data_IF_479397160806
#
_entry.id   IF_479397160806
#
_cell.length_a   1.000
_cell.length_b   1.000
_cell.length_c   1.000
_cell.angle_alpha   90.00
_cell.angle_beta   90.00
_cell.angle_gamma   90.00
#
_symmetry.space_group_name_H-M   'P 1'
#
loop_
_entity.id
_entity.type
_entity.pdbx_description
1 polymer ?
#
# COMPACT_ATOMS: atom_id res chain seq x y z
N UNK A 1 3.07 -5.69 -17.26
CA UNK A 1 3.15 -6.05 -16.17
C UNK A 1 1.63 -7.02 -15.35
N UNK A 2 1.92 -7.82 -14.66
CA UNK A 2 0.77 -8.93 -14.07
C UNK A 2 0.37 -8.38 -12.59
N UNK A 3 0.85 -7.35 -11.90
CA UNK A 3 0.36 -7.26 -10.72
C UNK A 3 0.31 -5.61 -10.40
N UNK A 4 -0.67 -5.36 -9.84
CA UNK A 4 -0.86 -3.79 -8.80
C UNK A 4 -0.72 -2.61 -9.75
N UNK A 5 -0.46 -2.85 -11.03
CA UNK A 5 0.07 -1.68 -11.39
C UNK A 5 -0.95 -0.82 -12.06
N UNK A 6 -2.36 -1.61 -11.73
CA UNK A 6 -3.38 0.23 -11.86
C UNK A 6 -3.27 1.34 -10.98
N UNK A 7 -2.97 1.30 -9.72
CA UNK A 7 -3.00 1.80 -8.54
C UNK A 7 -1.81 2.93 -9.08
N UNK A 8 -0.77 2.94 -9.73
CA UNK A 8 0.29 3.73 -10.25
C UNK A 8 -0.92 4.69 -11.44
N UNK A 9 -1.49 3.94 -11.99
CA UNK A 9 -2.04 4.66 -13.42
C UNK A 9 -1.98 6.40 -12.87
N UNK A 10 -3.02 6.43 -11.95
CA UNK A 10 -3.57 7.77 -11.68
C UNK A 10 -2.20 8.94 -11.70
N UNK A 11 -1.17 8.24 -11.28
CA UNK A 11 -0.42 9.38 -10.61
C UNK A 11 1.09 9.40 -11.64
N UNK A 12 1.07 8.43 -12.48
CA UNK A 12 1.86 8.06 -13.82
C UNK A 12 0.76 9.38 -14.76
N UNK A 13 -0.34 9.44 -14.73
CA UNK A 13 -1.12 9.82 -15.66
C UNK A 13 -0.72 11.48 -15.42
N UNK A 14 -0.70 11.89 -13.77
CA UNK A 14 -0.40 13.29 -13.47
C UNK A 14 0.57 13.86 -13.41
N UNK A 15 1.70 13.03 -13.74
CA UNK A 15 3.35 13.27 -14.13
C UNK A 15 3.08 13.50 -15.21
N UNK A 16 2.80 12.87 -16.20
CA UNK A 16 3.01 12.79 -17.76
C UNK A 16 2.23 14.31 -18.06
N UNK A 17 0.73 14.31 -17.48
CA UNK A 17 0.15 15.17 -17.99
C UNK A 17 0.48 16.95 -17.34
N UNK A 18 1.57 16.75 -15.99
CA UNK A 18 2.53 17.69 -15.10
C UNK A 18 3.88 17.83 -16.14
N UNK A 19 4.07 17.16 -16.71
CA UNK A 19 5.61 17.10 -17.44
C UNK A 19 6.85 16.96 -15.64
N UNK A 20 6.15 16.22 -14.76
CA UNK A 20 7.16 16.03 -13.89
C UNK A 20 8.19 14.84 -14.06
N UNK A 21 9.50 15.45 -13.93
CA UNK A 21 10.25 13.41 -14.23
C UNK A 21 9.92 12.89 -13.48
N UNK A 22 9.99 11.76 -13.72
CA UNK A 22 9.64 10.40 -12.84
C UNK A 22 10.74 10.44 -11.21
N UNK A 23 11.39 10.85 -11.18
CA UNK A 23 12.60 11.01 -10.60
C UNK A 23 11.70 12.34 -8.95
N UNK A 24 10.72 13.26 -10.08
CA UNK A 24 10.22 14.08 -8.87
C UNK A 24 8.78 13.38 -8.50
N UNK A 25 8.14 12.66 -9.58
CA UNK A 25 7.20 12.41 -9.88
C UNK A 25 6.68 10.94 -8.16
N UNK A 26 7.65 10.46 -8.42
CA UNK A 26 7.35 9.23 -7.48
C UNK A 26 7.12 10.29 -5.69
N UNK A 27 7.94 11.08 -5.43
CA UNK A 27 8.07 11.54 -4.60
C UNK A 27 6.83 12.62 -4.10
N UNK A 28 6.27 13.26 -5.27
CA UNK A 28 4.98 13.69 -5.33
C UNK A 28 3.68 12.99 -5.05
N UNK A 29 3.70 11.74 -5.35
CA UNK A 29 2.70 10.66 -5.08
C UNK A 29 2.76 9.75 -3.67
N UNK A 30 4.23 10.17 -3.34
CA UNK A 30 4.32 9.85 -1.91
C UNK A 30 3.80 10.58 -0.73
N UNK A 31 3.39 11.66 -1.24
CA UNK A 31 2.80 12.87 -0.37
C UNK A 31 1.39 12.98 -0.78
N UNK A 32 0.51 12.85 -1.93
CA UNK A 32 -0.09 12.99 -2.51
C UNK A 32 -1.14 11.61 -1.50
N UNK A 33 -0.85 10.54 -1.86
CA UNK A 33 -1.58 9.59 -1.58
C UNK A 33 -2.24 9.80 -0.36
N UNK A 34 -1.19 9.80 1.17
CA UNK A 34 -1.83 9.78 2.37
C UNK A 34 -2.57 11.13 2.49
N UNK A 35 -2.74 12.58 1.49
CA UNK A 35 -2.56 13.53 2.17
C UNK A 35 -4.79 13.07 1.34
N UNK A 36 -5.03 12.17 0.02
CA UNK A 36 -6.42 12.10 -0.27
C UNK A 36 -6.76 10.82 0.56
N UNK A 37 -6.16 10.17 1.34
CA UNK A 37 -6.32 8.79 2.31
C UNK A 37 -7.00 9.66 3.94
N UNK A 38 -6.64 10.80 3.66
CA UNK A 38 -6.73 12.07 5.38
C UNK A 38 -8.54 11.93 4.46
N UNK A 39 -9.02 12.85 3.44
CA UNK A 39 -10.02 13.38 2.53
C UNK A 39 -10.80 12.58 2.80
N UNK A 40 -10.56 11.37 2.57
CA UNK A 40 -11.28 10.14 2.11
C UNK A 40 -12.08 9.28 3.55
N UNK A 41 -10.89 9.32 4.70
CA UNK A 41 -11.38 9.18 6.25
C UNK A 41 -12.19 10.36 6.78
N UNK A 42 -11.65 11.47 6.55
CA UNK A 42 -12.68 13.16 6.85
C UNK A 42 -14.34 13.23 6.49
N UNK A 43 -14.43 12.46 5.23
CA UNK A 43 -15.70 12.38 4.97
C UNK A 43 -16.56 11.13 5.51
N UNK A 44 -15.74 9.99 5.65
CA UNK A 44 -16.22 8.82 6.54
C UNK A 44 -16.35 9.38 8.17
N UNK A 45 -15.82 9.81 8.71
CA UNK A 45 -15.92 10.55 10.03
C UNK A 45 -17.05 11.43 10.03
N UNK A 46 -17.72 12.18 8.89
CA UNK A 46 -18.67 13.36 8.86
C UNK A 46 -19.54 12.66 8.79
N UNK A 47 -19.76 11.49 7.67
CA UNK A 47 -20.95 10.54 8.09
C UNK A 47 -21.50 9.89 8.70
N UNK A 48 -20.54 9.75 9.59
CA UNK A 48 -20.80 8.66 10.50
C UNK A 48 -21.09 9.70 12.06
N UNK A 49 -20.99 10.99 12.29
CA UNK A 49 -20.94 12.34 12.79
C UNK A 49 -22.02 13.33 12.43
N UNK A 50 -22.41 13.58 11.28
CA UNK A 50 -22.47 15.21 10.90
C UNK A 50 -21.92 16.26 11.37
N UNK A 51 -20.72 16.04 11.75
CA UNK A 51 -20.27 17.49 12.30
C UNK A 51 -18.36 17.21 11.74
N UNK A 52 -17.90 19.07 11.41
CA UNK A 52 -16.65 18.72 11.08
C UNK A 52 -16.00 18.40 11.95
N UNK A 53 -15.82 18.17 13.36
CA UNK A 53 -15.10 17.60 14.22
C UNK A 53 -14.67 16.26 13.69
N UNK A 54 -15.70 15.61 13.49
CA UNK A 54 -15.43 14.43 13.03
C UNK A 54 -14.86 13.98 12.10
N UNK A 55 -14.88 14.81 10.76
CA UNK A 55 -13.67 14.68 9.96
C UNK A 55 -12.25 14.85 10.02
N UNK A 56 -11.94 16.01 10.74
CA UNK A 56 -10.90 15.85 11.33
C UNK A 56 -10.15 14.88 12.40
N UNK A 57 -11.22 14.47 13.25
CA UNK A 57 -10.53 13.51 14.21
C UNK A 57 -10.65 12.27 13.70
N UNK A 58 -11.78 11.72 12.12
CA UNK A 58 -11.25 11.10 11.93
C UNK A 58 -10.02 10.63 10.50
N UNK A 59 -9.98 12.00 9.94
CA UNK A 59 -8.30 11.78 9.22
C UNK A 59 -7.59 11.49 10.37
N UNK A 60 -7.27 12.46 11.21
CA UNK A 60 -5.74 12.23 12.06
C UNK A 60 -5.78 11.03 12.72
N UNK A 61 -7.22 10.34 13.23
CA UNK A 61 -6.72 9.09 13.64
C UNK A 61 -6.24 8.26 12.73
N UNK A 62 -7.13 8.24 11.47
CA UNK A 62 -6.75 7.26 9.97
C UNK A 62 -5.03 7.15 9.71
N UNK A 63 -5.13 8.54 9.65
CA UNK A 63 -4.05 8.90 8.88
C UNK A 63 -2.29 9.08 9.34
N UNK A 64 -2.66 9.70 10.34
CA UNK A 64 -1.36 10.77 11.14
C UNK A 64 -1.01 9.79 12.38
N UNK A 65 -2.06 9.37 13.17
CA UNK A 65 -1.79 8.70 14.12
C UNK A 65 -0.81 7.29 13.86
N UNK A 66 0.62 7.31 15.37
CA UNK A 66 0.62 5.53 15.00
C UNK A 66 0.11 4.52 16.64
N UNK A 67 0.93 3.78 16.73
CA UNK A 67 0.62 2.66 17.89
C UNK A 67 1.10 3.47 19.00
N UNK A 68 0.96 2.25 19.81
CA UNK A 68 0.97 2.60 21.18
C UNK A 68 2.47 1.91 21.77
N UNK A 69 2.98 1.63 20.55
CA UNK A 69 4.62 1.22 20.47
C UNK A 69 5.56 1.80 21.56
N UNK A 70 5.96 3.23 21.60
CA UNK A 70 6.30 4.03 22.55
C UNK A 70 5.60 4.04 24.06
N UNK A 71 4.38 3.48 24.53
CA UNK A 71 4.33 3.17 25.78
C UNK A 71 4.61 2.09 26.06
N UNK A 72 4.72 0.62 25.43
CA UNK A 72 4.82 -0.49 25.44
C UNK A 72 6.54 -0.61 25.55
N UNK A 73 7.45 0.00 24.62
CA UNK A 73 8.76 0.82 24.89
C UNK A 73 9.47 1.89 25.26
N UNK A 74 9.12 1.98 26.29
CA UNK A 74 9.22 3.77 26.37
C UNK A 74 11.06 4.30 26.54
N UNK A 75 11.55 3.12 26.99
CA UNK A 75 13.71 3.07 26.36
C UNK A 75 13.60 3.81 25.12
N UNK A 76 12.77 3.56 23.95
CA UNK A 76 12.86 4.20 22.68
C UNK A 76 12.75 5.40 22.59
N UNK A 77 12.18 6.02 23.22
CA UNK A 77 11.87 7.28 23.33
C UNK A 77 13.04 8.47 22.82
N UNK A 78 13.97 8.16 23.80
CA UNK A 78 14.92 8.90 23.77
C UNK A 78 16.21 9.06 22.84
N UNK A 79 16.26 7.78 21.69
CA UNK A 79 16.99 7.72 20.86
C UNK A 79 16.23 6.97 19.76
N UNK A 80 16.00 7.80 18.86
CA UNK A 80 14.86 7.79 17.85
C UNK A 80 15.69 7.53 16.72
N UNK A 81 15.86 6.78 15.75
CA UNK A 81 16.64 5.68 14.91
C UNK A 81 16.18 5.09 13.81
N UNK A 82 16.46 4.88 12.41
CA UNK A 82 15.32 3.99 11.59
C UNK A 82 15.54 2.77 11.87
N UNK A 83 16.19 1.86 12.71
CA UNK A 83 15.92 0.76 13.20
C UNK A 83 14.88 0.29 14.17
N UNK A 84 14.72 1.42 15.36
CA UNK A 84 13.86 1.72 15.72
C UNK A 84 12.17 1.81 15.48
N UNK A 85 12.72 3.19 14.22
CA UNK A 85 11.14 3.25 13.41
C UNK A 85 10.64 1.75 12.50
N UNK A 86 12.24 1.19 12.10
CA UNK A 86 11.73 -0.14 11.28
C UNK A 86 11.12 -0.89 12.43
N UNK A 87 11.69 -1.34 13.59
CA UNK A 87 11.35 -2.43 14.68
C UNK A 87 9.45 -2.14 14.90
N UNK A 88 9.35 -0.73 15.13
CA UNK A 88 7.84 -0.44 15.22
C UNK A 88 6.73 -1.20 13.77
N UNK A 89 6.97 -1.77 13.40
CA UNK A 89 6.17 -2.10 11.79
C UNK A 89 6.51 -4.20 12.28
N UNK A 90 7.24 -4.51 12.95
CA UNK A 90 7.72 -5.94 12.69
C UNK A 90 7.55 -6.46 14.53
N UNK A 91 6.57 -6.23 15.23
CA UNK A 91 5.85 -6.65 16.49
C UNK A 91 5.43 -7.58 16.08
N UNK A 92 4.95 -8.53 15.56
CA UNK A 92 4.37 -9.78 15.06
C UNK A 92 5.50 -10.35 14.16
N UNK A 93 6.35 -11.32 14.78
CA UNK A 93 7.60 -11.95 13.90
C UNK A 93 6.99 -12.56 12.57
N UNK A 94 5.32 -12.99 12.37
CA UNK A 94 5.41 -14.10 11.28
C UNK A 94 5.61 -12.77 9.90
N UNK A 95 4.76 -12.06 10.44
CA UNK A 95 4.40 -10.54 9.75
C UNK A 95 4.75 -9.38 9.53
N UNK A 96 5.04 -8.60 8.48
CA UNK A 96 5.00 -7.49 8.08
C UNK A 96 3.65 -6.82 8.88
N UNK A 97 4.23 -5.33 9.74
CA UNK A 97 2.84 -4.86 10.57
C UNK A 97 2.99 -3.32 10.66
N UNK A 98 2.93 -2.52 9.09
CA UNK A 98 2.74 -1.54 9.06
C UNK A 98 1.14 -1.09 9.60
N UNK A 99 1.39 0.45 9.68
CA UNK A 99 0.37 1.01 10.02
C UNK A 99 0.37 2.54 9.27
N UNK A 100 -0.83 3.11 8.68
CA UNK A 100 -1.24 3.97 7.87
C UNK A 100 -0.17 5.06 7.57
N UNK A 101 0.55 5.82 8.69
CA UNK A 101 1.45 6.65 9.13
C UNK A 101 3.02 5.99 8.49
N UNK A 102 3.23 4.98 9.07
CA UNK A 102 4.41 4.12 8.61
C UNK A 102 4.56 4.16 7.49
N UNK A 103 3.71 3.34 7.26
CA UNK A 103 3.55 3.51 5.31
C UNK A 103 4.10 4.26 4.49
N UNK A 104 3.40 5.30 4.86
CA UNK A 104 3.33 6.90 4.22
C UNK A 104 4.86 7.12 4.52
N UNK A 105 5.55 7.24 5.44
CA UNK A 105 6.89 7.69 6.32
C UNK A 105 7.82 7.35 5.39
N UNK A 106 7.73 5.36 5.47
CA UNK A 106 8.55 4.44 4.67
C UNK A 106 8.26 4.97 2.65
N UNK A 107 7.59 5.65 2.51
CA UNK A 107 7.58 5.81 1.08
C UNK A 107 7.66 5.07 0.36
N UNK A 108 7.04 3.30 0.53
CA UNK A 108 7.14 2.03 -0.25
C UNK A 108 5.47 2.48 -1.00
N UNK A 109 5.41 3.12 -2.48
CA UNK A 109 4.32 3.00 -3.56
C UNK A 109 3.82 1.48 -3.21
N UNK A 110 3.68 0.96 -2.71
CA UNK A 110 2.99 -0.95 -2.73
C UNK A 110 1.34 -0.44 -3.03
N UNK A 111 0.86 -1.17 -3.43
CA UNK A 111 -0.37 -1.52 -4.12
C UNK A 111 -1.51 -0.99 -2.34
N UNK A 112 -0.90 -1.29 -1.39
CA UNK A 112 -1.88 -1.02 -0.21
C UNK A 112 -1.87 -0.09 -0.32
N UNK A 113 -0.45 0.91 -0.37
CA UNK A 113 -0.35 2.37 0.32
C UNK A 113 -1.42 3.23 -1.00
N UNK A 114 -1.63 2.83 -2.12
CA UNK A 114 -1.90 3.54 -3.34
C UNK A 114 -3.69 3.05 -2.96
N UNK A 115 -4.07 2.09 -2.41
CA UNK A 115 -5.05 2.17 -2.24
C UNK A 115 -6.16 2.79 -0.92
N UNK A 116 -5.26 3.36 0.06
CA UNK A 116 -5.79 3.49 1.24
C UNK A 116 -6.92 4.58 0.90
N UNK A 117 -7.19 5.69 -0.11
CA UNK A 117 -7.71 6.72 -0.63
C UNK A 117 -8.92 6.07 -1.35
N UNK A 118 -9.10 4.94 -2.06
CA UNK A 118 -10.06 4.36 -2.94
C UNK A 118 -10.48 3.34 -1.81
N UNK A 119 -10.49 2.52 -0.95
CA UNK A 119 -11.06 2.17 0.36
C UNK A 119 -11.71 2.50 1.05
N UNK A 120 -11.00 4.05 1.47
CA UNK A 120 -11.74 4.58 2.38
C UNK A 120 -13.15 5.37 1.33
N UNK A 121 -12.87 5.87 0.10
CA UNK A 121 -14.03 6.50 -0.08
C UNK A 121 -15.08 5.62 -0.81
N UNK A 122 -14.49 4.30 -1.13
CA UNK A 122 -15.42 2.85 -1.00
C UNK A 122 -16.12 2.88 0.50
N UNK A 123 -15.57 2.72 1.58
CA UNK A 123 -16.47 3.27 2.72
C UNK A 123 -17.55 3.77 3.10
N UNK A 124 -16.81 5.36 2.66
CA UNK A 124 -17.73 6.45 2.83
C UNK A 124 -19.09 6.37 1.94
N UNK A 125 -18.77 6.02 0.26
CA UNK A 125 -20.26 5.34 -0.35
C UNK A 125 -20.90 4.52 -0.39
N UNK A 126 -20.45 3.67 0.60
CA UNK A 126 -21.36 2.69 1.33
C UNK A 126 -22.43 3.42 2.42
N UNK A 127 -21.42 4.01 3.34
CA UNK A 127 -22.40 4.73 4.38
C UNK A 127 -23.13 5.74 3.88
N UNK A 128 -22.83 6.02 2.51
CA UNK A 128 -23.90 6.82 1.73
C UNK A 128 -25.30 6.53 1.41
N UNK A 129 -24.96 5.24 0.61
CA UNK A 129 -26.27 4.29 0.73
C UNK A 129 -27.59 4.18 1.27
N UNK A 130 -26.97 3.90 2.25
CA UNK A 130 -27.82 3.49 3.39
C UNK A 130 -28.40 4.70 4.20
N UNK A 131 -27.59 5.73 4.19
CA UNK A 131 -27.79 7.04 4.89
C UNK A 131 -28.50 7.85 4.27
N UNK A 132 -28.59 8.12 2.86
CA UNK A 132 -29.48 8.77 2.43
C UNK A 132 -30.88 8.17 1.19
N UNK A 133 -31.80 8.60 1.45
CA UNK A 133 -33.29 8.36 0.80
C UNK A 133 -33.01 8.78 -0.95
N UNK A 134 -32.53 9.35 -1.45
CA UNK A 134 -32.24 10.07 -2.80
C UNK A 134 -32.15 8.69 -3.64
N UNK A 135 -32.55 8.98 -4.91
CA UNK A 135 -32.31 7.82 -5.80
C UNK A 135 -31.03 7.06 -5.69
N UNK A 136 -31.18 6.06 -4.94
CA UNK A 136 -29.85 5.01 -4.76
C UNK A 136 -29.24 4.40 -6.06
N UNK A 137 -30.30 4.20 -7.08
CA UNK A 137 -29.54 3.14 -8.02
C UNK A 137 -28.34 4.79 -8.63
N UNK A 138 -28.67 6.10 -8.22
CA UNK A 138 -27.76 6.71 -8.95
C UNK A 138 -26.17 6.31 -8.42
N UNK A 139 -26.21 6.02 -7.45
CA UNK A 139 -24.43 5.09 -6.64
C UNK A 139 -24.06 3.71 -7.50
N UNK A 140 -25.13 3.72 -8.15
CA UNK A 140 -24.36 2.40 -9.24
C UNK A 140 -22.90 2.26 -10.10
N UNK A 141 -22.81 3.47 -10.95
CA UNK A 141 -21.91 4.01 -11.37
C UNK A 141 -20.72 3.82 -10.60
N UNK A 142 -20.71 5.11 -9.60
CA UNK A 142 -19.59 5.68 -8.82
C UNK A 142 -19.29 4.39 -8.00
N UNK A 143 -20.12 3.54 -7.29
CA UNK A 143 -19.19 2.42 -6.81
C UNK A 143 -19.00 1.21 -7.23
N UNK A 144 -19.00 1.09 -8.50
CA UNK A 144 -18.87 -0.06 -9.76
C UNK A 144 -17.31 0.50 -9.98
N UNK A 145 -17.02 1.74 -10.11
CA UNK A 145 -16.12 2.72 -10.44
C UNK A 145 -15.06 2.37 -9.75
N UNK A 146 -15.57 2.53 -8.48
CA UNK A 146 -14.69 2.29 -7.36
C UNK A 146 -14.10 0.67 -7.31
N UNK A 147 -15.15 0.16 -7.22
CA UNK A 147 -14.79 -1.56 -6.70
C UNK A 147 -14.23 -2.21 -7.79
N UNK A 148 -14.44 -2.13 -8.89
CA UNK A 148 -13.17 -1.93 -10.50
C UNK A 148 -11.64 -1.61 -9.77
N UNK A 149 -11.80 -0.15 -9.57
CA UNK A 149 -10.93 0.21 -9.23
C UNK A 149 -9.67 -0.05 -7.90
N UNK A 150 -10.58 -0.63 -6.88
CA UNK A 150 -9.80 -1.15 -5.47
C UNK A 150 -9.27 -2.57 -6.54
N UNK A 151 -10.33 -3.39 -7.12
CA UNK A 151 -9.83 -4.95 -7.37
C UNK A 151 -8.74 -4.66 -8.64
N UNK A 152 -8.77 -4.03 -9.22
CA UNK A 152 -7.51 -3.57 -9.90
C UNK A 152 -5.91 -2.83 -9.37
N UNK A 153 -6.05 -2.19 -8.56
CA UNK A 153 -5.46 -1.58 -7.52
C UNK A 153 -4.67 -2.75 -6.69
N UNK A 154 -5.82 -3.29 -5.65
CA UNK A 154 -5.11 -4.00 -4.32
C UNK A 154 -6.47 -5.21 -4.04
N UNK A 155 -6.23 -6.08 -4.70
CA UNK A 155 -7.27 -7.46 -4.40
C UNK A 155 -7.49 -7.79 -2.69
N UNK A 156 -6.71 -7.37 -2.11
CA UNK A 156 -6.85 -7.65 -0.29
C UNK A 156 -7.63 -6.90 -0.02
N UNK A 157 -8.47 -5.80 -0.95
CA UNK A 157 -9.62 -5.11 -0.01
C UNK A 157 -10.62 -5.74 0.01
N UNK A 158 -11.26 -6.63 -1.24
CA UNK A 158 -11.94 -6.97 -2.00
C UNK A 158 -12.24 -7.82 -0.75
N UNK A 159 -12.15 -8.43 0.10
CA UNK A 159 -12.99 -9.58 1.38
C UNK A 159 -14.03 -8.34 2.18
N UNK A 160 -13.00 -7.09 2.57
CA UNK A 160 -13.66 -6.22 3.36
C UNK A 160 -14.38 -5.37 2.77
N UNK A 161 -14.13 -5.26 1.21
CA UNK A 161 -15.64 -4.38 0.78
C UNK A 161 -16.79 -4.89 0.35
N UNK A 162 -16.66 -6.77 0.33
CA UNK A 162 -17.31 -7.70 -0.23
C UNK A 162 -18.22 -7.49 1.08
N UNK A 163 -18.22 -7.77 2.50
CA UNK A 163 -18.57 -7.87 3.97
C UNK A 163 -19.41 -6.71 3.64
N UNK A 164 -18.33 -5.12 3.55
CA UNK A 164 -19.36 -4.22 4.08
C UNK A 164 -20.33 -3.55 2.86
N UNK A 165 -19.78 -4.13 1.73
CA UNK A 165 -21.17 -3.84 1.00
C UNK A 165 -22.53 -4.46 1.33
N UNK A 166 -22.58 -6.22 1.03
CA UNK A 166 -23.52 -6.83 1.91
C UNK A 166 -24.08 -6.27 3.13
N UNK A 167 -23.59 -5.71 3.53
CA UNK A 167 -24.09 -4.83 5.09
C UNK A 167 -24.79 -3.34 4.80
N UNK A 168 -23.97 -2.80 3.65
CA UNK A 168 -24.76 -2.02 3.48
C UNK A 168 -25.98 -1.64 2.65
N UNK A 169 -25.59 -2.87 1.40
CA UNK A 169 -27.12 -3.56 0.91
C UNK A 169 -28.45 -3.48 1.78
N UNK A 170 -28.18 -4.84 2.90
CA UNK A 170 -29.12 -4.83 3.59
C UNK A 170 -29.67 -3.77 4.52
N UNK A 171 -28.94 -3.02 4.80
CA UNK A 171 -29.17 -1.59 5.55
C UNK A 171 -30.35 -0.71 4.52
N UNK A 172 -29.86 -0.39 3.45
CA UNK A 172 -30.27 0.04 2.49
C UNK A 172 -31.65 -0.28 2.48
N UNK A 173 -31.86 -1.76 1.82
CA UNK A 173 -32.61 -2.25 1.31
C UNK A 173 -33.95 -3.45 1.71
N UNK A 174 -33.45 -3.76 3.03
CA UNK A 174 -34.01 -5.00 3.52
C UNK A 174 -35.34 -4.59 4.32
N UNK A 175 -35.52 -3.42 4.41
CA UNK A 175 -36.93 -2.66 4.95
C UNK A 175 -37.65 -2.46 4.12
N UNK A 176 -37.23 -2.61 2.61
CA UNK A 176 -38.40 -2.06 1.79
C UNK A 176 -39.02 -3.05 1.32
N UNK A 177 -40.50 -3.19 0.70
CA UNK A 177 -41.12 -4.30 -0.50
C UNK A 177 -40.01 -4.55 -1.19
N UNK A 178 -40.32 -6.44 -1.54
CA UNK A 178 -38.85 -6.53 -2.23
C UNK A 178 -37.74 -6.52 -1.86
N UNK A 179 -37.24 -5.91 -0.76
CA UNK A 179 -35.97 -5.28 -0.69
C UNK A 179 -34.82 -6.05 -1.10
N UNK A 180 -34.63 -7.94 -0.70
CA UNK A 180 -34.00 -8.68 -1.07
C UNK A 180 -33.87 -8.73 -2.51
N UNK A 181 -34.77 -8.01 -3.18
CA UNK A 181 -34.53 -8.74 -4.90
C UNK A 181 -34.05 -7.23 -5.09
N UNK A 182 -34.29 -6.22 -5.08
CA UNK A 182 -33.70 -4.67 -5.15
C UNK A 182 -32.20 -4.57 -4.08
N UNK A 183 -31.89 -5.18 -3.84
CA UNK A 183 -30.47 -5.58 -3.14
C UNK A 183 -29.33 -6.62 -4.30
N UNK A 184 -30.33 -7.57 -4.19
CA UNK A 184 -29.52 -8.45 -5.37
C UNK A 184 -29.32 -7.96 -6.61
N UNK A 185 -30.04 -7.44 -7.13
CA UNK A 185 -30.52 -6.32 -8.45
C UNK A 185 -29.17 -5.39 -8.16
N UNK A 186 -29.08 -4.38 -7.37
CA UNK A 186 -28.00 -3.75 -7.07
C UNK A 186 -26.56 -4.37 -7.13
N UNK A 187 -26.60 -5.32 -6.69
CA UNK A 187 -25.27 -6.01 -6.32
C UNK A 187 -24.76 -6.65 -7.59
N UNK A 188 -25.56 -7.32 -8.56
CA UNK A 188 -25.25 -7.55 -9.52
C UNK A 188 -25.53 -6.92 -10.81
N UNK A 189 -25.52 -6.10 -10.98
CA UNK A 189 -26.04 -4.54 -12.00
C UNK A 189 -24.38 -3.78 -11.48
N UNK A 190 -24.01 -3.96 -10.22
CA UNK A 190 -23.26 -3.16 -9.51
C UNK A 190 -21.35 -4.13 -9.86
N UNK A 191 -22.03 -5.45 -9.83
CA UNK A 191 -20.81 -6.07 -9.87
C UNK A 191 -20.60 -5.81 -11.46
N UNK A 192 -21.74 -6.25 -12.13
CA UNK A 192 -21.67 -6.38 -13.56
C UNK A 192 -20.46 -4.86 -14.21
N UNK A 193 -20.85 -4.05 -13.85
CA UNK A 193 -20.56 -2.74 -14.28
C UNK A 193 -18.88 -2.88 -13.74
N UNK A 194 -18.94 -3.27 -12.60
CA UNK A 194 -17.28 -3.11 -11.93
C UNK A 194 -16.77 -3.79 -12.93
N UNK A 195 -17.25 -5.91 -13.27
CA UNK A 195 -16.62 -6.59 -14.00
C UNK A 195 -16.19 -5.95 -15.57
N UNK A 196 -16.97 -5.43 -16.38
CA UNK A 196 -17.12 -4.47 -17.49
C UNK A 196 -15.89 -3.37 -17.35
N UNK A 197 -15.79 -2.50 -16.69
CA UNK A 197 -14.64 -1.41 -16.60
C UNK A 197 -13.79 -2.54 -16.13
N UNK A 198 -13.50 -3.18 -15.23
CA UNK A 198 -12.35 -4.66 -15.45
C UNK A 198 -12.07 -5.38 -16.15
N UNK A 199 -12.61 -5.28 -16.94
CA UNK A 199 -12.50 -6.28 -18.33
C UNK A 199 -11.18 -6.01 -18.98
N UNK A 200 -10.70 -4.87 -19.12
CA UNK A 200 -9.20 -4.97 -20.14
C UNK A 200 -8.23 -5.55 -18.85
N UNK A 201 -8.30 -5.10 -18.10
CA UNK A 201 -7.36 -5.57 -16.76
C UNK A 201 -7.62 -6.91 -16.46
N UNK A 202 -8.91 -7.84 -16.65
CA UNK A 202 -8.64 -8.88 -16.50
C UNK A 202 -8.41 -9.94 -17.53
N UNK A 203 -8.50 -9.33 -18.90
CA UNK A 203 -8.05 -10.03 -20.00
C UNK A 203 -6.59 -10.10 -20.32
N UNK A 204 -6.08 -9.25 -19.53
CA UNK A 204 -4.52 -8.81 -19.86
C UNK A 204 -3.53 -9.54 -18.84
N UNK A 205 -4.20 -10.11 -17.68
CA UNK A 205 -3.37 -10.31 -16.26
C UNK A 205 -3.65 -11.83 -16.06
N UNK A 206 -2.19 -12.47 -16.00
CA UNK A 206 -2.63 -14.23 -15.29
C UNK A 206 -2.50 -13.60 -13.59
N UNK A 207 -3.48 -13.76 -13.11
CA UNK A 207 -3.42 -14.06 -11.32
C UNK A 207 -3.34 -14.96 -10.40
N UNK A 208 -2.26 -14.62 -9.67
CA UNK A 208 -1.94 -16.03 -9.18
C UNK A 208 -3.10 -16.55 -8.17
N UNK A 209 -3.64 -17.86 -8.17
CA UNK A 209 -4.79 -18.26 -7.56
C UNK A 209 -4.43 -18.05 -6.12
N UNK A 210 -5.25 -17.43 -5.92
CA UNK A 210 -5.06 -17.22 -3.81
C UNK A 210 -5.83 -18.77 -3.63
N UNK A 211 -5.26 -18.89 -2.36
CA UNK A 211 -5.91 -20.11 -1.57
C UNK A 211 -6.09 -19.62 -0.11
N UNK A 212 -7.26 -19.95 0.46
CA UNK A 212 -7.49 -20.27 2.11
C UNK A 212 -7.36 -21.24 2.61
N UNK A 213 -6.31 -21.28 3.77
CA UNK A 213 -6.02 -22.61 4.20
C UNK A 213 -6.24 -21.97 6.12
N UNK A 214 -6.08 -23.02 6.84
CA UNK A 214 -6.10 -23.08 8.06
C UNK A 214 -4.89 -23.80 8.93
N UNK A 215 -4.49 -22.52 9.40
CA UNK A 215 -2.70 -22.59 10.13
C UNK A 215 -2.74 -22.12 11.20
N UNK A 216 -2.42 -22.60 12.09
CA UNK A 216 -2.25 -22.09 13.38
C UNK A 216 -1.12 -21.89 13.20
N UNK A 217 -0.59 -20.10 13.37
CA UNK A 217 1.06 -19.42 13.43
C UNK A 217 1.30 -19.85 14.65
N UNK A 218 2.34 -18.48 15.22
CA UNK A 218 3.05 -18.42 15.98
C UNK A 218 1.86 -17.77 17.08
N UNK A 219 2.87 -17.77 18.64
CA UNK A 219 1.74 -17.57 19.43
C UNK A 219 1.78 -15.76 19.49
N UNK A 220 0.70 -15.18 19.10
CA UNK A 220 0.54 -13.58 19.49
C UNK A 220 0.36 -13.72 20.51
N UNK A 221 0.98 -12.58 21.54
CA UNK A 221 0.36 -12.45 22.46
C UNK A 221 -0.49 -11.02 22.52
N UNK A 222 -1.55 -11.42 23.24
CA UNK A 222 -2.11 -10.03 23.76
C UNK A 222 -1.01 -8.89 23.82
N UNK A 223 0.19 -8.35 24.32
CA UNK A 223 0.63 -7.30 24.44
C UNK A 223 0.37 -6.66 22.66
N UNK A 224 1.07 -7.50 21.97
CA UNK A 224 1.55 -7.21 20.72
C UNK A 224 0.55 -6.91 19.75
N UNK A 225 -0.76 -6.90 20.24
CA UNK A 225 -1.89 -6.78 19.52
C UNK A 225 -2.07 -5.21 19.97
N UNK A 226 -2.00 -5.36 21.71
CA UNK A 226 -1.80 -4.05 22.52
C UNK A 226 -1.30 -2.65 21.68
N UNK A 227 0.19 -3.00 21.55
CA UNK A 227 0.93 -2.30 21.46
C UNK A 227 0.73 -2.18 19.29
N UNK A 228 0.45 -2.77 18.24
CA UNK A 228 0.16 -2.38 17.03
C UNK A 228 -1.24 -1.44 17.44
N UNK A 229 -2.26 -2.30 17.79
CA UNK A 229 -3.59 -1.82 17.69
C UNK A 229 -4.47 -1.04 18.93
N UNK A 230 -3.47 -1.36 19.95
CA UNK A 230 -3.98 0.00 21.38
C UNK A 230 -4.61 0.91 21.38
N UNK A 231 -4.01 2.10 20.69
CA UNK A 231 -4.30 3.59 20.45
C UNK A 231 -5.79 3.31 19.47
N UNK A 232 -6.00 3.06 18.33
CA UNK A 232 -7.00 2.92 17.21
C UNK A 232 -8.61 1.93 18.02
N UNK A 233 -7.82 0.81 18.79
CA UNK A 233 -8.95 0.01 19.02
C UNK A 233 -9.25 0.83 19.98
N UNK A 234 -8.55 1.14 21.32
CA UNK A 234 -9.17 1.81 22.29
C UNK A 234 -10.02 3.11 22.22
N UNK A 235 -9.20 4.12 21.32
CA UNK A 235 -9.75 5.17 20.83
C UNK A 235 -11.71 4.76 20.33
N UNK A 236 -11.20 3.87 19.29
CA UNK A 236 -13.02 3.55 18.46
C UNK A 236 -14.16 2.78 19.42
N UNK A 237 -13.22 1.71 21.10
CA UNK A 237 -14.03 1.37 21.64
C UNK A 237 -14.94 2.59 23.20
N UNK A 238 -14.01 3.63 23.23
CA UNK A 238 -14.44 4.51 24.21
C UNK A 238 -15.38 5.05 23.70
N UNK A 239 -15.07 6.10 22.24
CA UNK A 239 -15.88 6.77 21.62
C UNK A 239 -17.29 5.86 21.07
N UNK A 240 -17.12 4.39 20.80
CA UNK A 240 -18.46 3.66 20.92
C UNK A 240 -19.07 3.11 21.93
N UNK A 241 -18.77 3.37 23.32
CA UNK A 241 -19.74 3.09 24.22
C UNK A 241 -20.08 4.80 24.66
N UNK A 242 -19.70 5.90 24.41
CA UNK A 242 -20.11 7.52 24.22
C UNK A 242 -20.63 7.63 23.57
N UNK A 243 -20.65 7.29 22.14
CA UNK A 243 -21.53 7.81 21.16
C UNK A 243 -22.67 7.26 20.72
N UNK A 244 -22.60 5.83 21.00
CA UNK A 244 -23.25 4.81 20.79
C UNK A 244 -25.17 5.42 20.78
N UNK A 245 -25.63 6.21 21.73
CA UNK A 245 -26.47 6.45 21.83
C UNK A 245 -27.66 7.61 20.83
N UNK A 246 -26.16 8.34 20.89
CA UNK A 246 -26.20 10.03 19.83
C UNK A 246 -26.34 9.06 18.24
N UNK A 247 -26.28 7.95 17.97
CA UNK A 247 -26.12 7.36 16.26
C UNK A 247 -27.33 7.13 16.05
N UNK A 248 -27.83 7.10 15.02
CA UNK A 248 -29.11 6.59 14.29
C UNK A 248 -28.47 4.77 13.87
N UNK A 249 -30.33 3.89 14.41
CA UNK A 249 -29.90 2.70 14.22
C UNK A 249 -29.33 1.98 13.25
N UNK A 250 -29.28 2.53 12.04
CA UNK A 250 -28.47 2.05 10.55
C UNK A 250 -27.40 2.21 10.31
N UNK A 251 -26.56 3.46 11.58
CA UNK A 251 -25.56 3.84 11.31
C UNK A 251 -24.46 2.82 12.92
N UNK A 252 -25.08 2.47 13.64
CA UNK A 252 -24.82 1.74 14.88
C UNK A 252 -24.96 0.44 14.00
N UNK A 253 -25.71 -0.17 13.25
CA UNK A 253 -25.07 -1.12 12.56
C UNK A 253 -24.20 -1.81 11.58
N UNK A 254 -24.10 -0.66 10.93
CA UNK A 254 -22.85 -0.06 10.04
C UNK A 254 -21.20 0.24 11.54
N UNK A 255 -21.55 0.96 11.79
CA UNK A 255 -20.03 1.08 12.84
C UNK A 255 -19.87 -0.41 13.62
N UNK A 256 -20.66 -0.88 13.71
CA UNK A 256 -20.54 -2.17 14.58
C UNK A 256 -20.14 -3.32 13.73
N UNK A 257 -20.51 -3.11 11.88
CA UNK A 257 -19.78 -4.27 11.50
C UNK A 257 -18.82 -3.83 10.81
N UNK A 258 -18.09 -2.83 10.27
CA UNK A 258 -16.73 -2.00 10.40
C UNK A 258 -15.97 -2.68 11.55
N UNK A 259 -16.21 -2.33 12.75
CA UNK A 259 -15.30 -3.01 14.14
C UNK A 259 -15.41 -4.49 14.01
N UNK A 260 -16.55 -5.04 14.03
CA UNK A 260 -16.50 -6.71 13.66
C UNK A 260 -15.39 -6.87 12.46
N UNK A 261 -15.53 -6.43 11.41
CA UNK A 261 -14.77 -6.99 9.89
C UNK A 261 -12.93 -6.36 10.70
N UNK A 262 -13.04 -5.31 11.47
CA UNK A 262 -11.81 -4.97 11.85
C UNK A 262 -11.23 -5.59 12.63
N UNK A 263 -11.91 -6.53 13.52
CA UNK A 263 -11.86 -7.35 14.70
C UNK A 263 -11.52 -8.95 13.51
N UNK A 264 -12.05 -8.79 12.96
CA UNK A 264 -11.81 -10.56 12.73
C UNK A 264 -10.30 -10.09 11.72
N UNK A 265 -10.44 -9.06 11.17
CA UNK A 265 -8.87 -8.60 10.19
C UNK A 265 -7.85 -8.72 11.22
N UNK A 266 -8.01 -8.30 12.72
CA UNK A 266 -6.48 -8.36 13.38
C UNK A 266 -6.39 -9.51 13.96
N UNK A 267 -7.27 -10.46 14.44
CA UNK A 267 -7.21 -11.56 15.32
C UNK A 267 -7.55 -13.08 14.39
N UNK A 268 -8.11 -12.74 13.16
CA UNK A 268 -8.56 -13.62 11.97
C UNK A 268 -6.78 -14.67 11.56
N UNK A 269 -6.01 -13.68 11.19
CA UNK A 269 -4.66 -14.00 10.80
C UNK A 269 -4.06 -15.23 11.67
N UNK A 270 -4.65 -15.22 12.95
CA UNK A 270 -3.88 -16.17 13.73
C UNK A 270 -4.19 -17.52 13.50
N UNK A 271 -5.41 -17.71 13.10
CA UNK A 271 -6.21 -18.50 12.51
C UNK A 271 -6.23 -19.38 11.04
N UNK A 272 -6.83 -18.25 10.35
CA UNK A 272 -6.84 -18.72 8.89
C UNK A 272 -5.64 -17.46 8.52
N UNK A 273 -5.34 -18.20 6.78
CA UNK A 273 -4.21 -17.73 6.11
C UNK A 273 -4.64 -17.67 5.05
N UNK A 274 -4.58 -16.37 4.17
CA UNK A 274 -5.31 -16.07 2.81
C UNK A 274 -3.94 -15.66 2.33
N UNK A 275 -3.61 -16.46 0.74
CA UNK A 275 -2.32 -16.38 0.09
C UNK A 275 -1.16 -17.27 1.03
N UNK A 276 -0.25 -16.04 2.09
CA UNK A 276 0.44 -16.17 3.17
C UNK A 276 0.49 -15.66 4.39
N UNK A 277 0.82 -16.22 5.31
CA UNK A 277 0.99 -15.25 6.47
C UNK A 277 1.26 -14.18 6.75
N UNK A 278 2.52 -13.71 6.08
CA UNK A 278 3.01 -12.64 6.02
C UNK A 278 1.73 -11.06 5.72
N UNK A 279 1.75 -11.71 4.65
CA UNK A 279 0.94 -10.74 3.97
C UNK A 279 -0.68 -10.91 4.57
N UNK A 280 -1.27 -11.95 5.43
CA UNK A 280 -2.51 -11.90 5.97
C UNK A 280 -2.30 -10.94 7.19
N UNK A 281 -1.36 -10.98 8.27
CA UNK A 281 -1.10 -9.97 8.84
C UNK A 281 -1.04 -8.56 8.68
N UNK A 282 -0.70 -8.44 7.62
CA UNK A 282 0.15 -7.42 6.86
C UNK A 282 -0.88 -6.55 6.27
N UNK A 283 -2.00 -6.63 5.33
CA UNK A 283 -2.86 -6.32 4.13
C UNK A 283 -4.48 -5.81 4.98
N UNK A 284 -4.53 -7.25 5.73
CA UNK A 284 -5.77 -7.29 6.73
C UNK A 284 -5.58 -6.19 7.82
N UNK A 285 -4.33 -6.25 8.94
CA UNK A 285 -4.41 -5.47 9.76
C UNK A 285 -4.21 -3.83 9.38
N UNK A 286 -3.64 -2.83 8.24
CA UNK A 286 -4.03 -1.91 7.92
C UNK A 286 -5.23 -1.76 7.13
N UNK A 287 -6.21 -2.60 6.55
CA UNK A 287 -7.60 -2.40 6.52
C UNK A 287 -8.29 -2.23 7.98
N UNK A 288 -8.12 -2.77 9.27
CA UNK A 288 -8.65 -2.93 10.58
C UNK A 288 -7.81 -1.42 11.18
N UNK A 289 -6.66 -0.89 10.51
CA UNK A 289 -6.51 0.53 11.30
C UNK A 289 -7.22 1.38 10.50
N UNK A 290 -7.75 1.36 9.44
CA UNK A 290 -8.76 2.45 8.16
C UNK A 290 -9.91 2.51 8.87
N UNK A 291 -10.32 1.42 9.28
CA UNK A 291 -11.66 1.07 9.14
C UNK A 291 -11.99 1.55 11.17
N UNK A 292 -11.05 1.47 11.81
CA UNK A 292 -11.18 1.77 13.53
C UNK A 292 -10.47 3.19 13.34
N UNK A 293 -10.13 4.04 12.54
CA UNK A 293 -9.65 5.22 12.67
C UNK A 293 -10.94 5.99 11.94
N UNK A 294 -11.38 5.72 11.14
CA UNK A 294 -12.53 6.34 10.28
C UNK A 294 -13.83 6.43 11.07
N UNK A 295 -14.17 5.09 11.49
CA UNK A 295 -15.20 5.01 12.28
C UNK A 295 -15.16 5.59 13.80
N UNK A 296 -13.68 5.36 14.48
CA UNK A 296 -13.32 6.58 16.06
C UNK A 296 -13.51 7.77 15.71
N UNK A 297 -13.10 8.19 14.50
CA UNK A 297 -13.20 10.06 14.72
C UNK A 297 -14.76 10.41 14.55
N UNK A 298 -15.50 9.44 14.14
CA UNK A 298 -16.76 9.69 13.99
C UNK A 298 -17.78 9.55 14.99
N UNK A 299 -17.17 8.88 15.88
CA UNK A 299 -17.97 7.99 16.53
C UNK A 299 -17.61 9.17 17.99
N UNK A 300 -16.45 9.54 18.33
CA UNK A 300 -16.06 10.31 19.74
C UNK A 300 -16.66 11.71 18.92
N UNK A 301 -16.63 12.50 17.49
CA UNK A 301 -17.58 13.54 17.43
C UNK A 301 -18.92 13.24 17.62
N UNK A 302 -19.55 12.55 17.62
CA UNK A 302 -20.95 12.59 17.64
C UNK A 302 -20.99 12.13 19.55
N UNK A 303 -20.08 11.36 20.47
CA UNK A 303 -19.81 11.83 21.75
C UNK A 303 -19.59 13.06 22.23
N UNK A 304 -19.18 14.07 21.68
CA UNK A 304 -18.85 15.84 22.14
C UNK A 304 -20.07 16.43 22.54
N UNK A 305 -20.07 16.90 23.56
CA UNK A 305 -21.37 17.50 24.62
C UNK A 305 -20.94 18.84 25.09
N UNK A 306 -21.46 19.93 25.19
CA UNK A 306 -20.88 20.68 25.98
C UNK A 306 -21.13 20.26 27.79
N UNK A 307 -21.84 19.36 28.13
CA UNK A 307 -21.51 19.15 29.68
C UNK A 307 -21.83 18.00 29.66
N UNK A 308 -20.47 16.92 29.17
CA UNK A 308 -20.71 15.55 29.27
C UNK A 308 -20.85 15.44 30.86
N UNK A 309 -21.17 13.99 31.15
CA UNK A 309 -21.58 13.24 32.48
C UNK A 309 -20.04 12.86 32.36
N UNK A 310 -19.67 12.75 34.24
CA UNK A 310 -18.04 12.02 34.54
C UNK A 310 -17.70 11.25 33.81
N UNK A 311 -18.37 10.02 32.82
CA UNK A 311 -17.71 8.88 33.09
C UNK A 311 -17.31 9.10 30.98
N UNK A 312 -18.33 9.76 30.61
CA UNK A 312 -18.23 10.10 29.27
C UNK A 312 -17.22 11.02 29.04
N UNK A 313 -16.86 11.93 29.81
CA UNK A 313 -15.91 13.19 30.10
C UNK A 313 -14.18 12.16 30.45
N UNK A 314 -14.54 11.42 31.35
CA UNK A 314 -12.99 10.67 31.38
C UNK A 314 -12.49 9.43 29.87
N UNK A 315 -13.95 8.82 29.57
CA UNK A 315 -13.83 8.45 27.90
C UNK A 315 -13.17 9.23 27.11
N UNK A 316 -13.31 10.60 27.44
CA UNK A 316 -13.17 11.87 26.26
C UNK A 316 -11.45 12.04 26.34
N UNK A 317 -11.19 11.79 27.47
CA UNK A 317 -10.10 12.36 28.06
C UNK A 317 -9.18 11.40 27.43
N UNK A 318 -9.14 9.85 27.98
CA UNK A 318 -9.18 8.61 27.54
C UNK A 318 -8.60 8.08 26.24
N UNK A 319 -9.53 8.73 25.11
CA UNK A 319 -9.62 9.20 24.26
C UNK A 319 -8.63 9.84 23.42
N UNK A 320 -8.39 10.88 24.07
CA UNK A 320 -7.49 12.27 23.97
C UNK A 320 -6.01 11.78 24.24
N UNK A 321 -5.62 11.24 25.39
CA UNK A 321 -4.75 11.09 25.60
C UNK A 321 -4.10 9.45 24.94
N UNK A 322 -4.87 8.90 24.25
CA UNK A 322 -4.49 7.89 23.64
C UNK A 322 -3.70 8.76 21.69
N UNK A 323 -4.54 9.65 21.60
CA UNK A 323 -4.78 10.49 20.07
C UNK A 323 -3.34 10.71 20.04
N UNK A 324 -2.90 11.48 21.22
CA UNK A 324 -1.80 12.18 21.86
C UNK A 324 -0.66 11.19 21.82
N UNK A 325 -0.88 9.99 22.59
CA UNK A 325 0.44 9.08 22.21
C UNK A 325 0.41 8.62 21.28
N UNK A 326 -0.35 8.63 20.31
CA UNK A 326 -0.36 7.61 18.45
C UNK A 326 0.44 9.11 17.83
N UNK A 327 0.30 10.03 17.91
CA UNK A 327 0.56 11.38 17.69
C UNK A 327 1.85 11.78 17.89
N UNK A 328 2.67 11.37 18.96
CA UNK A 328 4.03 11.93 19.75
C UNK A 328 4.67 10.38 19.03
N UNK A 329 3.94 9.53 18.76
CA UNK A 329 4.66 8.25 17.70
C UNK A 329 4.72 8.47 16.67
N UNK A 330 3.92 9.02 15.99
CA UNK A 330 3.37 9.31 14.71
C UNK A 330 5.30 10.35 14.19
N UNK A 331 5.24 11.67 15.39
CA UNK A 331 6.58 13.10 14.96
C UNK A 331 7.56 12.33 15.30
N UNK A 332 7.50 11.11 16.17
CA UNK A 332 8.82 10.53 16.52
C UNK A 332 9.32 9.70 15.47
N UNK A 333 8.61 8.77 14.72
CA UNK A 333 8.98 8.01 13.19
C UNK A 333 9.19 8.72 12.35
N UNK A 334 8.26 10.67 12.58
CA UNK A 334 8.80 11.33 11.24
C UNK A 334 10.06 11.74 11.60
N UNK A 335 10.59 11.74 12.81
CA UNK A 335 12.11 12.77 13.05
C UNK A 335 13.19 11.77 13.13
N UNK A 336 12.70 10.29 13.00
CA UNK A 336 13.84 9.15 13.13
C UNK A 336 14.08 9.19 11.39
N UNK A 337 12.90 9.20 10.85
CA UNK A 337 13.11 8.93 9.09
C UNK A 337 13.92 9.89 8.72
N UNK A 338 13.55 11.42 9.12
CA UNK A 338 14.20 12.30 8.54
C UNK A 338 15.23 12.89 8.73
N UNK A 339 15.40 12.77 10.02
CA UNK A 339 17.40 12.37 10.53
C UNK A 339 17.85 11.53 10.01
N UNK A 340 17.71 10.64 9.72
CA UNK A 340 18.37 9.24 9.48
C UNK A 340 19.00 9.86 8.33
N UNK A 341 20.57 9.77 8.26
CA UNK A 341 21.07 9.67 6.54
C UNK A 341 21.87 8.35 6.49
N UNK A 342 20.95 7.42 5.70
CA UNK A 342 20.89 6.06 5.15
C UNK A 342 21.94 6.40 3.91
N UNK A 343 21.94 7.09 3.03
CA UNK A 343 23.40 7.04 1.88
C UNK A 343 23.18 8.52 1.81
N UNK A 344 24.78 8.86 1.65
CA UNK A 344 25.15 10.69 1.29
C UNK A 344 24.39 10.90 0.26
N UNK A 345 23.99 12.33 -0.27
CA UNK A 345 23.10 12.95 -0.98
C UNK A 345 22.91 14.07 -0.43
N UNK A 346 21.91 15.37 -1.89
CA UNK A 346 21.86 16.58 -1.13
C UNK A 346 20.39 16.08 -0.73
N UNK A 347 20.43 17.29 0.64
CA UNK A 347 18.73 17.09 1.33
C UNK A 347 19.12 18.65 1.11
N UNK A 348 17.21 19.13 1.83
CA UNK A 348 16.21 18.86 1.59
C UNK A 348 16.14 18.29 -0.41
N UNK A 349 15.59 17.50 -1.12
CA UNK A 349 15.23 17.76 -2.29
C UNK A 349 13.78 16.88 -3.07
N UNK A 350 13.27 17.30 -4.22
CA UNK A 350 12.38 16.45 -4.51
C UNK A 350 12.84 14.97 -5.25
N UNK A 351 13.94 15.80 -6.11
CA UNK A 351 14.57 14.59 -7.13
C UNK A 351 15.02 13.30 -6.35
N UNK A 352 14.61 12.60 -6.75
CA UNK A 352 14.76 10.65 -5.90
C UNK A 352 15.99 10.54 -6.37
N UNK A 353 16.87 10.81 -7.94
CA UNK A 353 18.07 10.25 -7.95
C UNK A 353 19.23 11.01 -7.56
N UNK A 354 19.41 12.33 -7.26
CA UNK A 354 19.74 13.34 -6.63
C UNK A 354 21.17 12.64 -5.69
N UNK A 355 20.93 11.94 -4.72
CA UNK A 355 22.11 11.38 -3.98
C UNK A 355 23.01 10.16 -5.12
N UNK A 356 22.49 9.48 -6.04
CA UNK A 356 23.33 8.73 -6.93
C UNK A 356 24.81 9.40 -7.04
N UNK A 357 24.68 10.69 -7.45
CA UNK A 357 25.89 11.16 -7.96
C UNK A 357 27.44 11.27 -6.61
N UNK A 358 26.60 11.23 -5.34
CA UNK A 358 27.24 11.15 -4.43
C UNK A 358 27.87 9.53 -3.78
N UNK A 359 26.83 8.92 -3.67
CA UNK A 359 26.94 8.11 -3.34
C UNK A 359 26.99 6.49 -4.29
N UNK A 360 26.63 6.22 -5.45
CA UNK A 360 26.52 5.83 -7.07
C UNK A 360 27.02 6.04 -7.94
N UNK A 361 28.37 6.64 -8.28
CA UNK A 361 28.52 7.78 -9.11
C UNK A 361 28.58 7.01 -10.58
N UNK A 362 28.87 5.73 -10.72
CA UNK A 362 29.03 4.83 -11.79
C UNK A 362 27.51 4.32 -12.05
N UNK A 363 26.50 4.67 -11.44
CA UNK A 363 25.14 4.35 -11.61
C UNK A 363 24.49 5.56 -12.38
N UNK A 364 25.16 6.17 -11.16
CA UNK A 364 24.43 8.00 -12.25
C UNK A 364 24.75 7.55 -13.45
N UNK A 365 25.72 7.97 -14.07
CA UNK A 365 26.29 7.77 -15.12
C UNK A 365 25.69 6.61 -15.94
N UNK A 366 25.42 5.49 -15.68
CA UNK A 366 24.43 4.55 -16.54
C UNK A 366 23.36 5.48 -16.71
N UNK A 367 22.57 5.40 -15.16
CA UNK A 367 21.29 5.75 -15.96
C UNK A 367 21.20 7.03 -16.09
N UNK A 368 21.99 7.94 -16.44
CA UNK A 368 22.24 9.21 -17.98
C UNK A 368 22.29 8.08 -18.87
N UNK A 369 23.36 7.80 -19.83
CA UNK A 369 23.08 6.70 -20.84
C UNK A 369 22.02 6.27 -21.11
N UNK A 370 21.19 5.41 -20.45
CA UNK A 370 20.65 4.93 -19.96
C UNK A 370 18.97 5.76 -20.57
N UNK A 371 19.14 6.57 -20.05
CA UNK A 371 18.27 7.45 -20.72
C UNK A 371 17.91 8.27 -22.05
N UNK A 372 19.38 9.20 -22.37
CA UNK A 372 20.08 9.65 -23.46
C UNK A 372 19.99 8.41 -24.89
N UNK A 373 20.26 7.13 -24.10
CA UNK A 373 20.16 6.50 -25.30
C UNK A 373 18.45 5.44 -25.83
N UNK A 374 17.79 6.00 -24.85
CA UNK A 374 16.07 5.18 -24.45
C UNK A 374 16.36 3.77 -24.50
N UNK A 375 17.81 3.19 -23.63
CA UNK A 375 17.06 1.60 -23.60
C UNK A 375 16.22 1.35 -23.19
N UNK A 376 15.76 0.43 -23.87
CA UNK A 376 14.47 -0.27 -23.77
C UNK A 376 14.50 -1.74 -22.78
N UNK A 377 15.62 -2.75 -23.52
CA UNK A 377 15.77 -3.87 -23.09
C UNK A 377 17.11 -4.51 -22.26
N UNK A 378 17.49 -4.82 -21.38
CA UNK A 378 18.89 -4.58 -20.66
C UNK A 378 19.44 -6.03 -19.91
N UNK A 379 20.25 -6.20 -19.92
CA UNK A 379 20.90 -7.67 -19.12
C UNK A 379 21.37 -7.12 -17.60
N UNK A 380 20.88 -6.52 -16.37
CA UNK A 380 21.75 -6.51 -15.35
C UNK A 380 21.49 -7.49 -14.03
N UNK A 381 22.39 -7.69 -13.48
CA UNK A 381 22.41 -8.43 -12.07
C UNK A 381 21.04 -8.23 -11.46
N UNK A 382 20.39 -9.72 -11.50
CA UNK A 382 19.15 -9.95 -10.72
C UNK A 382 19.94 -10.81 -9.56
N UNK A 383 19.05 -10.33 -8.18
CA UNK A 383 19.72 -11.73 -6.71
C UNK A 383 18.30 -11.88 -6.41
N UNK A 384 18.49 -12.19 -5.14
CA UNK A 384 17.21 -12.38 -4.17
C UNK A 384 16.97 -10.75 -3.83
N UNK A 385 15.38 -11.03 -3.25
CA UNK A 385 14.90 -9.91 -3.15
C UNK A 385 15.44 -8.78 -2.19
N UNK A 386 15.50 -7.72 -2.55
CA UNK A 386 16.21 -6.53 -1.51
C UNK A 386 17.36 -6.44 -1.92
N UNK A 387 17.99 -7.62 -2.43
CA UNK A 387 19.82 -6.64 -2.81
C UNK A 387 19.40 -5.23 -3.65
N UNK A 388 20.52 -4.90 -3.63
CA UNK A 388 21.19 -3.51 -4.18
C UNK A 388 21.19 -4.28 -5.62
N UNK A 389 20.42 -4.67 -6.42
CA UNK A 389 20.65 -4.44 -7.50
C UNK A 389 18.97 -3.91 -8.96
N UNK A 390 19.22 -4.51 -9.93
CA UNK A 390 18.12 -3.74 -10.83
C UNK A 390 17.78 -2.15 -10.63
N UNK A 391 19.03 -1.63 -11.00
CA UNK A 391 18.94 0.07 -10.90
C UNK A 391 18.46 0.55 -11.67
N UNK A 392 18.53 0.17 -12.81
CA UNK A 392 18.91 0.86 -14.62
C UNK A 392 17.17 0.64 -15.09
N UNK A 393 16.24 -0.91 -14.59
CA UNK A 393 15.08 -0.93 -14.84
C UNK A 393 14.46 -0.01 -13.50
N UNK A 394 14.86 -0.09 -12.45
CA UNK A 394 14.45 1.42 -11.71
C UNK A 394 14.01 2.91 -11.89
N UNK A 395 15.54 3.26 -12.40
CA UNK A 395 15.25 4.74 -13.06
C UNK A 395 15.14 4.86 -14.43
N UNK A 396 15.27 3.92 -14.96
CA UNK A 396 15.17 4.62 -17.12
C UNK A 396 13.52 3.74 -17.25
N UNK A 397 13.12 2.71 -16.38
CA UNK A 397 12.32 2.22 -16.97
C UNK A 397 12.22 1.22 -18.08
N UNK A 398 13.71 0.97 -18.37
CA UNK A 398 14.21 -0.67 -18.92
C UNK A 398 13.85 -1.66 -18.43
N UNK A 399 13.36 -2.58 -19.56
CA UNK A 399 12.84 -3.99 -19.31
C UNK A 399 14.02 -4.75 -18.80
N UNK A 400 13.95 -5.51 -17.79
CA UNK A 400 15.21 -6.70 -17.12
C UNK A 400 14.86 -7.84 -18.09
N UNK A 401 15.97 -8.46 -18.38
CA UNK A 401 16.03 -10.10 -18.95
C UNK A 401 14.84 -10.69 -17.87
N UNK A 402 15.55 -10.33 -16.35
CA UNK A 402 15.09 -10.94 -15.35
C UNK A 402 15.06 -10.34 -13.99
N UNK A 403 14.21 -10.20 -12.86
CA UNK A 403 13.72 -9.82 -11.83
C UNK A 403 14.31 -10.72 -10.53
N UNK A 404 13.66 -9.73 -9.55
CA UNK A 404 13.62 -10.92 -8.43
C UNK A 404 12.69 -11.87 -8.86
N UNK A 405 13.58 -13.28 -8.21
CA UNK A 405 12.57 -14.62 -8.10
C UNK A 405 11.59 -14.66 -7.47
N UNK A 406 11.50 -14.21 -6.34
CA UNK A 406 10.41 -14.16 -5.12
C UNK A 406 9.43 -13.70 -5.87
N UNK A 407 9.74 -12.82 -6.29
CA UNK A 407 8.60 -11.04 -7.11
C UNK A 407 7.75 -11.86 -8.45
N UNK A 408 8.79 -12.28 -9.29
CA UNK A 408 8.57 -13.25 -10.60
C UNK A 408 7.26 -14.13 -10.63
N UNK A 409 7.73 -15.16 -9.24
CA UNK A 409 7.11 -16.45 -8.83
C UNK A 409 5.87 -16.15 -8.47
N UNK A 410 5.82 -15.18 -7.68
CA UNK A 410 4.80 -14.54 -7.20
C UNK A 410 3.53 -14.05 -8.23
N UNK A 411 3.82 -13.29 -9.46
CA UNK A 411 3.44 -12.86 -10.52
C UNK A 411 3.20 -13.84 -11.48
N UNK A 412 2.98 -14.79 -10.98
CA UNK A 412 2.70 -16.36 -11.94
C UNK A 412 3.21 -16.46 -12.82
N UNK A 413 4.79 -16.10 -12.67
CA UNK A 413 5.40 -16.82 -13.67
C UNK A 413 6.30 -17.85 -13.27
N UNK A 414 6.39 -19.28 -14.05
CA UNK A 414 6.53 -20.33 -13.92
C UNK A 414 8.09 -20.85 -13.53
N UNK A 415 8.29 -21.25 -12.64
CA UNK A 415 9.73 -21.26 -11.65
C UNK A 415 10.52 -21.81 -12.84
N UNK A 416 10.88 -22.57 -13.99
CA UNK A 416 11.38 -23.07 -14.95
C UNK A 416 11.84 -21.57 -15.76
N UNK A 417 11.05 -21.19 -16.08
CA UNK A 417 11.14 -20.15 -16.91
C UNK A 417 12.21 -19.09 -16.21
N UNK A 418 11.86 -18.53 -14.85
CA UNK A 418 13.12 -17.80 -14.09
C UNK A 418 14.05 -18.29 -13.66
N UNK A 419 14.26 -19.55 -13.36
CA UNK A 419 15.58 -20.34 -13.57
C UNK A 419 16.14 -20.20 -14.57
N UNK A 420 15.76 -20.82 -16.11
CA UNK A 420 16.54 -20.54 -17.57
C UNK A 420 16.69 -18.61 -17.40
N UNK A 421 16.20 -18.05 -17.26
CA UNK A 421 16.14 -16.52 -17.85
C UNK A 421 17.80 -16.20 -16.88
N UNK A 422 17.70 -16.78 -15.36
CA UNK A 422 18.79 -16.33 -14.23
C UNK A 422 20.02 -17.01 -15.00
N UNK A 423 19.96 -18.62 -15.64
CA UNK A 423 21.16 -18.86 -16.23
C UNK A 423 21.69 -18.34 -17.49
N UNK A 424 20.49 -17.75 -18.36
CA UNK A 424 20.87 -17.16 -19.54
C UNK A 424 21.42 -15.77 -19.07
N UNK A 425 20.87 -14.76 -18.21
CA UNK A 425 21.67 -13.67 -17.45
C UNK A 425 22.95 -13.98 -16.81
N UNK A 426 23.39 -15.11 -16.55
CA UNK A 426 24.84 -15.22 -15.78
C UNK A 426 25.82 -15.59 -16.86
N UNK A 427 25.08 -16.39 -18.59
CA UNK A 427 26.26 -16.44 -19.26
C UNK A 427 26.04 -14.66 -19.91
N UNK A 428 25.54 -14.23 -19.97
CA UNK A 428 25.09 -12.97 -20.91
C UNK A 428 26.24 -11.99 -20.04
N UNK A 429 26.46 -11.79 -18.81
CA UNK A 429 27.21 -11.21 -17.87
C UNK A 429 28.49 -11.53 -17.79
N UNK A 430 28.76 -13.04 -17.76
CA UNK A 430 30.26 -12.97 -18.26
C UNK A 430 30.62 -12.93 -19.85
N UNK A 431 30.14 -13.06 -20.81
CA UNK A 431 30.42 -13.42 -21.85
C UNK A 431 30.77 -14.28 -22.40
N UNK A 432 30.85 -15.93 -21.56
CA UNK A 432 31.14 -16.86 -22.13
C UNK A 432 30.34 -17.79 -21.59
N UNK A 433 30.20 -19.13 -22.46
CA UNK A 433 30.60 -19.21 -24.33
C UNK A 433 30.31 -17.74 -24.60
N UNK A 434 31.58 -17.48 -25.69
CA UNK A 434 30.88 -16.50 -26.39
C UNK A 434 29.96 -16.31 -27.21
N UNK A 435 29.59 -17.99 -28.05
CA UNK A 435 29.17 -17.77 -28.98
C UNK A 435 27.38 -18.31 -28.34
N UNK A 436 27.53 -18.55 -27.02
CA UNK A 436 26.24 -18.62 -26.72
C UNK A 436 25.60 -17.44 -26.07
N UNK A 437 26.64 -16.36 -25.78
CA UNK A 437 26.03 -15.17 -25.49
C UNK A 437 26.00 -14.41 -26.27
N UNK A 438 26.24 -14.66 -27.57
CA UNK A 438 25.81 -13.85 -28.45
C UNK A 438 24.55 -13.67 -29.05
N UNK A 439 24.23 -15.76 -28.74
CA UNK A 439 22.86 -15.86 -29.28
C UNK A 439 21.89 -15.31 -28.99
N UNK A 440 22.19 -15.72 -27.26
CA UNK A 440 21.28 -15.42 -26.24
C UNK A 440 20.62 -13.30 -25.90
N UNK A 441 21.82 -12.50 -26.20
CA UNK A 441 21.85 -11.12 -27.03
C UNK A 441 20.87 -11.09 -27.73
N UNK A 442 21.03 -11.57 -29.15
CA UNK A 442 20.22 -11.37 -30.41
C UNK A 442 19.02 -12.10 -30.10
N UNK A 443 18.55 -13.63 -29.35
CA UNK A 443 17.56 -13.77 -28.95
C UNK A 443 16.59 -12.37 -27.82
N UNK A 444 16.91 -11.86 -26.94
CA UNK A 444 17.06 -11.00 -26.17
C UNK A 444 16.30 -9.57 -27.01
N UNK A 445 17.04 -9.44 -27.91
CA UNK A 445 17.24 -8.17 -28.24
C UNK A 445 17.55 -6.73 -27.70
N UNK A 446 18.62 -7.59 -26.58
CA UNK A 446 19.76 -6.72 -25.53
C UNK A 446 20.24 -5.61 -26.65
N UNK A 447 19.83 -4.25 -25.59
CA UNK A 447 20.85 -3.16 -25.90
C UNK A 447 21.87 -2.52 -24.79
N UNK A 448 22.01 -3.24 -23.60
CA UNK A 448 22.78 -3.14 -23.01
C UNK A 448 23.30 -4.65 -22.18
N UNK A 449 24.34 -4.40 -21.07
CA UNK A 449 24.64 -5.41 -19.86
C UNK A 449 25.46 -4.08 -18.89
N UNK A 450 24.64 -4.38 -17.72
CA UNK A 450 25.23 -4.34 -16.69
C UNK A 450 25.19 -5.32 -15.41
N UNK A 451 26.71 -4.79 -14.72
CA UNK A 451 26.77 -5.51 -13.56
C UNK A 451 27.78 -4.12 -12.47
N UNK A 452 27.46 -4.96 -11.60
CA UNK A 452 27.51 -3.58 -10.37
C UNK A 452 28.77 -4.18 -9.05
N UNK A 453 28.73 -5.48 -9.12
CA UNK A 453 29.78 -6.17 -8.26
C UNK A 453 30.81 -6.30 -9.02
N UNK A 454 30.70 -6.69 -10.44
CA UNK A 454 32.34 -6.68 -11.30
C UNK A 454 31.35 -6.25 -12.84
N UNK A 455 31.66 -5.65 -13.31
CA UNK A 455 31.96 -5.25 -14.78
C UNK A 455 31.68 -6.41 -15.73
N UNK A 456 30.85 -6.28 -17.05
CA UNK A 456 30.07 -7.82 -17.89
C UNK A 456 31.32 -7.95 -18.75
N UNK A 457 31.68 -9.24 -18.50
CA UNK A 457 32.31 -9.98 -19.74
C UNK A 457 32.25 -9.38 -20.93
N UNK A 458 33.34 -8.97 -21.89
CA UNK A 458 33.58 -8.84 -23.49
C UNK A 458 32.35 -9.71 -23.95
N UNK A 459 31.44 -8.74 -25.10
CA UNK A 459 31.04 -9.40 -25.52
C UNK A 459 30.93 -8.72 -27.01
N UNK A 460 30.89 -9.48 -28.10
CA UNK A 460 30.73 -8.45 -29.80
C UNK A 460 29.58 -7.56 -29.81
N UNK A 461 29.86 -6.32 -30.33
CA UNK A 461 28.73 -5.90 -30.24
C UNK A 461 28.27 -4.84 -29.29
N UNK A 462 28.71 -5.07 -28.19
CA UNK A 462 28.71 -4.51 -26.92
C UNK A 462 29.71 -3.66 -26.32
N UNK A 463 30.03 -2.33 -27.04
CA UNK A 463 31.16 -1.00 -26.13
C UNK A 463 30.99 -1.17 -24.89
N UNK A 464 31.81 -1.00 -23.63
CA UNK A 464 32.10 -0.40 -22.59
C UNK A 464 31.97 1.00 -22.37
N UNK A 465 31.02 1.65 -21.24
CA UNK A 465 30.80 3.24 -21.03
C UNK A 465 31.70 3.15 -20.39
N UNK A 466 32.90 4.28 -20.84
CA UNK A 466 34.03 4.89 -20.14
C UNK A 466 33.79 5.29 -19.14
N UNK A 467 32.72 6.37 -18.67
CA UNK A 467 32.60 6.96 -17.10
C UNK A 467 31.84 6.07 -16.54
N UNK A 468 31.51 5.06 -16.37
CA UNK A 468 30.60 3.88 -15.67
C UNK A 468 32.03 2.88 -14.84
N UNK A 469 33.37 3.19 -15.46
CA UNK A 469 34.43 2.21 -15.24
C UNK A 469 34.12 0.84 -16.38
N UNK A 470 33.18 0.46 -17.21
CA UNK A 470 32.83 -0.50 -17.80
C UNK A 470 31.75 -1.37 -17.21
N UNK A 471 31.04 -0.93 -16.42
CA UNK A 471 29.87 -1.39 -15.44
C UNK A 471 28.73 -1.38 -16.53
N UNK A 472 28.82 -0.29 -17.16
CA UNK A 472 27.44 -0.72 -18.61
C UNK A 472 28.40 -0.84 -19.81
N UNK A 473 27.65 -2.03 -20.48
CA UNK A 473 28.07 -2.38 -21.98
C UNK A 473 26.77 -1.67 -22.79
N UNK A 474 27.25 -0.72 -23.74
CA UNK A 474 26.06 -0.61 -24.37
C UNK A 474 26.13 -0.78 -26.37
N UNK A 475 25.00 -1.40 -26.87
CA UNK A 475 25.37 -2.00 -28.61
C UNK A 475 25.87 -0.76 -29.00
N UNK A 476 26.60 -0.65 -30.23
CA UNK A 476 27.25 0.57 -30.85
C UNK A 476 25.37 0.75 -31.47
N UNK A 477 25.49 1.55 -31.47
CA UNK A 477 24.43 1.93 -32.59
C UNK A 477 24.20 1.89 -34.07
N UNK A 478 23.42 1.01 -34.93
CA UNK A 478 24.10 0.60 -36.16
C UNK A 478 24.22 1.91 -37.08
#
# INVERSE_FOLDING_TARGET
MNYYFFGFLPYVFLATVSGAAPSVAFNLATATVPALAFVAAAACGFVVSGRRSGAWLAGLLTQLTGTAYLLVRPGHFLAPNFDRFWASSRVIPEGINEYPVWTALFADLHAHFLSFPGFLLTFALLSVLFHRHRNRFAMLFPLSLLLASQYMSNTWEMPALALLLVVALALAFFHQSRGVVRATTFLVTAGVLAAILAWPFLVGQHLPRGAFFWEKGQAVSFGQYFELYGVHAGVFLLALACGWRHLAPRLRAWVLAAGLVAFAFVFGPRYLTLVDKMNSYFKLGLQAFLLLGACGGGLWAASLSPRPRWPRRLAQVLAAALLVLGLVQALWNTWAVVTTRRVPGPRPTLDGEAYLAQAQPQVAAAVRVCKEESLSVLAEEASPPYADNLRLPMFCGAAALVGWEYHLWQRGKAYAEIRLRLYDLSVLLRGQPASLAQALAHRYRLQALAGWEKPPGSLAGFAPVPETGGHLRVTAKP
#
